data_IF_956770341636
#
_entry.id   IF_956770341636
#
_cell.length_a   1.000
_cell.length_b   1.000
_cell.length_c   1.000
_cell.angle_alpha   90.00
_cell.angle_beta   90.00
_cell.angle_gamma   90.00
#
_symmetry.space_group_name_H-M   'P 1'
#
loop_
_entity.id
_entity.type
_entity.pdbx_description
1 polymer ?
#
# COMPACT_ATOMS: atom_id res chain seq x y z
N UNK A 1 12.41 -4.36 -6.93
CA UNK A 1 13.46 -3.54 -6.58
C UNK A 1 13.67 -4.24 -5.29
N UNK A 2 15.22 -3.84 -4.78
CA UNK A 2 15.22 -4.64 -3.15
C UNK A 2 15.61 -3.51 -2.65
N UNK A 3 15.48 -2.73 -1.75
CA UNK A 3 16.02 -1.46 -0.49
C UNK A 3 16.56 -1.99 0.35
N UNK A 4 17.87 -2.08 0.58
CA UNK A 4 17.82 -2.49 2.32
C UNK A 4 18.22 -1.32 2.81
N UNK A 5 17.77 -1.15 4.03
CA UNK A 5 18.11 -0.09 5.06
C UNK A 5 18.48 -0.53 6.26
N UNK A 6 20.07 -0.17 6.85
CA UNK A 6 20.15 -0.94 8.20
C UNK A 6 20.43 0.76 9.02
N UNK A 7 19.13 0.82 10.02
CA UNK A 7 19.06 1.79 11.14
C UNK A 7 20.35 1.28 12.68
N UNK A 8 21.08 1.78 12.86
CA UNK A 8 21.47 1.95 14.09
C UNK A 8 20.21 2.53 15.07
N UNK A 9 20.06 2.09 15.93
CA UNK A 9 19.02 1.91 16.97
C UNK A 9 19.72 1.58 18.29
N UNK A 10 20.54 3.07 19.10
CA UNK A 10 21.00 2.44 19.90
C UNK A 10 22.42 1.58 19.93
N UNK A 11 22.78 0.20 20.78
CA UNK A 11 23.70 -0.27 20.25
C UNK A 11 23.18 -1.88 19.19
N UNK A 12 22.13 -2.06 19.34
CA UNK A 12 21.65 -3.28 18.16
C UNK A 12 21.55 -2.63 16.63
N UNK A 13 22.00 -2.78 16.63
CA UNK A 13 21.48 -2.75 14.54
C UNK A 13 20.50 -4.09 14.05
N UNK A 14 19.73 -3.13 13.42
CA UNK A 14 18.44 -3.34 12.90
C UNK A 14 18.63 -3.56 11.24
N UNK A 15 18.06 -4.92 10.82
CA UNK A 15 18.13 -5.23 9.78
C UNK A 15 16.55 -4.70 8.82
N UNK A 16 16.76 -3.88 8.31
CA UNK A 16 15.30 -3.45 7.98
C UNK A 16 15.42 -3.73 6.07
N UNK A 17 14.62 -4.62 5.76
CA UNK A 17 14.75 -4.79 3.98
C UNK A 17 13.09 -4.50 3.74
N UNK A 18 13.04 -3.89 2.58
CA UNK A 18 12.32 -3.69 1.85
C UNK A 18 12.28 -3.78 0.84
N UNK A 19 10.95 -4.65 0.11
CA UNK A 19 10.77 -5.25 -1.22
C UNK A 19 9.41 -4.98 -1.95
N UNK A 20 10.11 -4.35 -3.43
CA UNK A 20 8.58 -3.97 -4.02
C UNK A 20 8.24 -5.40 -5.46
N UNK A 21 7.81 -6.08 -5.38
CA UNK A 21 7.65 -7.42 -6.51
C UNK A 21 6.11 -6.66 -6.78
N UNK A 22 5.81 -7.33 -8.48
CA UNK A 22 4.79 -7.48 -9.22
C UNK A 22 4.00 -8.41 -8.43
N UNK A 23 2.21 -9.06 -8.86
CA UNK A 23 1.63 -9.94 -7.95
C UNK A 23 2.73 -11.29 -9.12
N UNK A 24 2.47 -10.85 -10.45
CA UNK A 24 3.12 -11.85 -11.72
C UNK A 24 4.39 -12.93 -11.07
N UNK A 25 5.19 -12.00 -10.42
CA UNK A 25 6.69 -12.62 -9.77
C UNK A 25 6.18 -12.66 -8.14
N UNK A 26 5.41 -12.73 -7.65
CA UNK A 26 5.00 -13.16 -6.33
C UNK A 26 4.89 -14.64 -5.69
N UNK A 27 6.07 -15.28 -5.17
CA UNK A 27 6.26 -16.65 -4.62
C UNK A 27 4.87 -17.32 -3.96
N UNK A 28 4.37 -18.12 -4.26
CA UNK A 28 3.19 -19.02 -3.33
C UNK A 28 3.71 -18.54 -1.69
N UNK A 29 4.74 -18.61 -0.76
CA UNK A 29 5.50 -18.73 0.69
C UNK A 29 4.86 -17.43 0.69
N UNK A 30 5.37 -16.11 -0.04
CA UNK A 30 5.18 -14.99 0.22
C UNK A 30 3.64 -14.59 0.22
N UNK A 31 2.76 -14.69 -0.62
CA UNK A 31 1.65 -14.73 -0.52
C UNK A 31 1.25 -14.92 0.39
N UNK A 32 1.15 -16.62 0.75
CA UNK A 32 0.82 -17.06 2.45
C UNK A 32 1.17 -16.68 3.49
N UNK A 33 2.70 -15.90 3.48
CA UNK A 33 3.02 -14.66 4.69
C UNK A 33 2.25 -13.38 4.39
N UNK A 34 1.79 -12.78 3.55
CA UNK A 34 1.23 -11.68 3.26
C UNK A 34 -0.49 -11.64 4.21
N UNK A 35 -0.91 -12.99 3.44
CA UNK A 35 -2.31 -13.59 3.98
C UNK A 35 -2.32 -13.22 5.66
N UNK A 36 -1.10 -14.59 5.81
CA UNK A 36 -1.02 -14.47 7.52
C UNK A 36 -1.13 -13.16 8.25
N UNK A 37 -0.11 -11.67 7.68
CA UNK A 37 -0.24 -10.83 8.06
C UNK A 37 -1.40 -10.09 8.13
N UNK A 38 -2.19 -9.90 7.10
CA UNK A 38 -3.59 -9.68 6.70
C UNK A 38 -4.77 -10.49 7.69
N UNK A 39 -4.57 -11.42 8.22
CA UNK A 39 -4.98 -12.63 9.10
C UNK A 39 -5.15 -11.85 10.37
N UNK A 40 -3.98 -11.46 10.96
CA UNK A 40 -3.87 -11.01 12.59
C UNK A 40 -4.63 -9.58 12.78
N UNK A 41 -4.83 -8.89 11.61
CA UNK A 41 -5.26 -7.38 11.19
C UNK A 41 -7.02 -7.83 11.07
N UNK A 42 -7.30 -8.88 10.48
CA UNK A 42 -8.91 -8.60 10.09
C UNK A 42 -8.94 -10.07 9.95
N UNK A 43 -8.91 -10.82 11.14
CA UNK A 43 -9.58 -12.56 11.77
C UNK A 43 -9.90 -12.93 10.55
N UNK A 44 -9.96 -12.78 9.46
CA UNK A 44 -11.34 -13.65 8.65
C UNK A 44 -10.79 -14.80 8.06
N UNK A 45 -9.79 -15.62 8.27
CA UNK A 45 -9.61 -16.85 8.60
C UNK A 45 -8.52 -16.72 7.19
N UNK A 46 -7.45 -17.60 7.36
CA UNK A 46 -6.36 -17.51 6.46
C UNK A 46 -6.97 -18.29 5.19
N UNK A 47 -8.05 -19.15 4.81
CA UNK A 47 -8.91 -20.01 4.05
C UNK A 47 -9.49 -18.17 3.15
N UNK A 48 -10.10 -17.80 3.87
CA UNK A 48 -11.14 -16.70 3.32
C UNK A 48 -9.58 -15.33 3.00
N UNK A 49 -8.44 -14.89 3.33
CA UNK A 49 -7.56 -13.99 3.11
C UNK A 49 -6.93 -14.65 1.92
N UNK A 50 -6.67 -15.93 1.58
CA UNK A 50 -6.60 -16.53 0.07
C UNK A 50 -7.23 -16.49 -0.41
N UNK A 51 -8.84 -17.28 -0.82
CA UNK A 51 -9.69 -16.74 -1.47
C UNK A 51 -9.24 -15.09 -1.98
N UNK A 52 -9.74 -14.15 -0.91
CA UNK A 52 -9.64 -12.59 -1.35
C UNK A 52 -8.71 -12.55 -2.26
N UNK A 53 -7.36 -12.87 -2.17
CA UNK A 53 -6.28 -12.84 -2.97
C UNK A 53 -6.38 -13.07 -4.13
N UNK A 54 -6.77 -14.54 -4.30
CA UNK A 54 -6.96 -14.99 -5.91
C UNK A 54 -7.63 -14.24 -6.84
N UNK A 55 -8.92 -13.84 -5.80
CA UNK A 55 -10.03 -13.09 -6.90
C UNK A 55 -10.03 -11.70 -7.01
N UNK A 56 -8.79 -11.15 -6.21
CA UNK A 56 -8.80 -9.31 -6.06
C UNK A 56 -7.78 -8.75 -6.72
N UNK A 57 -6.57 -9.53 -6.79
CA UNK A 57 -5.38 -9.32 -6.90
C UNK A 57 -4.89 -9.71 -8.47
N UNK A 58 -4.19 -8.78 -9.51
CA UNK A 58 -4.17 -8.82 -10.74
C UNK A 58 -2.89 -8.71 -10.72
N UNK A 59 -2.75 -9.30 -12.24
CA UNK A 59 -1.05 -9.35 -12.24
C UNK A 59 0.08 -8.32 -12.14
N UNK A 60 -0.49 -6.98 -12.51
CA UNK A 60 0.41 -5.62 -12.74
C UNK A 60 -0.18 -4.64 -11.13
N UNK A 61 -0.63 -5.78 -10.07
CA UNK A 61 -0.90 -5.35 -8.65
C UNK A 61 0.82 -5.46 -7.94
N UNK A 62 0.60 -4.45 -7.28
CA UNK A 62 2.50 -4.40 -6.55
C UNK A 62 2.33 -4.14 -5.23
N UNK A 63 3.20 -5.18 -4.56
CA UNK A 63 3.39 -5.74 -3.37
C UNK A 63 4.56 -5.19 -2.81
N UNK A 64 3.95 -4.00 -1.80
CA UNK A 64 5.48 -3.88 -0.92
C UNK A 64 5.49 -4.57 0.33
N UNK A 65 6.99 -5.23 0.65
CA UNK A 65 6.72 -6.06 1.90
C UNK A 65 8.00 -5.01 2.48
N UNK A 66 7.53 -5.10 3.76
CA UNK A 66 8.78 -5.00 4.80
C UNK A 66 8.94 -5.99 5.92
N UNK A 67 10.48 -6.23 5.92
CA UNK A 67 11.00 -7.19 6.62
C UNK A 67 11.96 -6.85 7.85
N UNK A 68 11.95 -7.31 8.91
CA UNK A 68 12.89 -7.10 10.10
C UNK A 68 13.81 -8.13 10.07
N UNK A 69 14.75 -8.77 9.62
CA UNK A 69 15.83 -9.89 9.66
C UNK A 69 15.01 -10.45 8.34
N UNK A 70 14.03 -11.77 8.51
CA UNK A 70 13.99 -12.57 8.08
C UNK A 70 12.27 -12.80 8.08
N UNK A 71 11.78 -11.85 8.96
CA UNK A 71 9.71 -11.88 9.45
C UNK A 71 9.45 -10.67 8.41
N UNK A 72 8.72 -10.86 7.58
CA UNK A 72 7.37 -10.22 6.94
C UNK A 72 6.56 -9.11 8.34
N UNK A 73 7.04 -7.48 8.70
CA UNK A 73 6.19 -7.07 9.97
C UNK A 73 5.66 -5.92 9.44
N UNK A 74 5.86 -5.70 7.80
CA UNK A 74 4.83 -4.48 7.06
C UNK A 74 4.62 -5.16 5.81
N UNK A 75 3.38 -4.40 5.13
CA UNK A 75 2.92 -4.60 4.19
C UNK A 75 2.08 -3.66 3.50
N UNK A 76 2.35 -3.06 2.45
CA UNK A 76 1.26 -2.36 1.14
C UNK A 76 1.00 -3.23 0.06
N UNK A 77 -0.23 -2.81 -0.57
CA UNK A 77 -0.67 -2.75 -1.65
C UNK A 77 -0.82 -1.63 -2.89
N UNK A 78 -0.56 -1.96 -3.96
CA UNK A 78 -0.67 -0.77 -4.79
C UNK A 78 -1.47 -1.67 -6.03
N UNK A 79 -2.59 -1.55 -5.98
CA UNK A 79 -3.57 -2.21 -6.73
C UNK A 79 -3.63 -1.12 -8.32
N UNK A 80 -2.99 -1.65 -9.62
CA UNK A 80 -3.32 -1.11 -10.56
C UNK A 80 -4.51 -1.15 -11.31
N UNK A 81 -5.43 0.16 -11.30
CA UNK A 81 -6.86 0.26 -11.70
C UNK A 81 -6.71 1.68 -12.85
N UNK A 82 -7.86 1.52 -13.19
CA UNK A 82 -8.51 2.53 -14.72
C UNK A 82 -9.15 3.13 -13.77
N UNK A 83 -9.39 4.86 -14.27
CA UNK A 83 -10.06 5.84 -13.77
C UNK A 83 -10.52 6.64 -15.00
N UNK A 84 -11.95 7.74 -15.30
CA UNK A 84 -12.11 8.05 -16.10
C UNK A 84 -11.74 9.59 -15.86
N UNK A 85 -11.09 10.29 -17.11
CA UNK A 85 -11.20 11.90 -16.71
C UNK A 85 -12.36 12.62 -17.71
N UNK A 86 -13.13 12.93 -16.56
CA UNK A 86 -14.17 13.46 -17.85
C UNK A 86 -14.03 14.23 -18.37
N UNK A 87 -13.29 15.35 -18.17
CA UNK A 87 -12.83 16.93 -18.91
C UNK A 87 -12.58 17.05 -20.06
N UNK A 88 -11.49 15.49 -20.50
CA UNK A 88 -11.07 14.96 -21.41
C UNK A 88 -11.51 13.55 -22.10
N UNK A 89 -12.58 13.08 -21.96
CA UNK A 89 -13.20 11.94 -22.10
C UNK A 89 -12.53 10.76 -22.35
N UNK A 90 -11.15 10.76 -21.27
CA UNK A 90 -10.10 9.65 -21.70
C UNK A 90 -10.09 8.86 -20.33
N UNK A 91 -9.17 7.52 -20.42
CA UNK A 91 -9.48 6.58 -19.16
C UNK A 91 -7.91 6.38 -19.05
N UNK A 92 -7.26 6.36 -17.85
CA UNK A 92 -6.21 6.49 -17.38
C UNK A 92 -5.89 5.70 -16.15
N UNK A 93 -4.60 4.92 -16.17
CA UNK A 93 -4.25 3.94 -15.07
C UNK A 93 -4.21 5.01 -14.11
N UNK A 94 -4.27 4.69 -12.56
CA UNK A 94 -3.84 5.12 -11.65
C UNK A 94 -3.53 3.56 -10.56
N UNK A 95 -3.15 4.26 -9.72
CA UNK A 95 -2.60 3.11 -8.41
C UNK A 95 -3.35 3.13 -7.29
N UNK A 96 -4.80 2.37 -6.77
CA UNK A 96 -5.42 1.96 -5.59
C UNK A 96 -4.28 1.85 -4.57
N UNK A 97 -4.03 2.76 -3.67
CA UNK A 97 -3.52 2.22 -2.20
C UNK A 97 -4.38 1.27 -1.45
N UNK A 98 -4.79 -0.07 -1.68
CA UNK A 98 -5.71 -0.71 -0.97
C UNK A 98 -5.29 -1.31 0.09
N UNK A 99 -4.10 -1.20 1.08
CA UNK A 99 -3.95 -1.75 2.43
C UNK A 99 -2.64 -0.99 2.82
N UNK A 100 -2.44 -1.00 4.17
CA UNK A 100 -1.29 -0.65 4.89
C UNK A 100 -1.42 -1.44 6.13
N UNK A 101 -0.53 -2.52 6.77
CA UNK A 101 -0.48 -2.94 7.39
C UNK A 101 1.18 -2.94 8.59
N UNK A 102 0.88 -2.97 9.77
CA UNK A 102 2.29 -3.27 10.66
C UNK A 102 1.80 -4.47 11.30
N UNK A 103 2.13 -5.58 11.90
CA UNK A 103 2.54 -6.32 12.60
C UNK A 103 2.27 -5.67 14.29
N UNK A 104 1.52 -5.88 14.82
CA UNK A 104 1.10 -5.51 16.25
C UNK A 104 2.14 -5.43 16.73
N UNK A 105 3.10 -6.47 17.12
CA UNK A 105 3.53 -7.05 17.42
C UNK A 105 5.21 -5.65 17.72
N UNK A 106 4.91 -4.86 16.46
CA UNK A 106 6.05 -3.65 16.12
C UNK A 106 5.09 -2.14 15.55
N UNK A 107 4.41 -2.60 16.13
CA UNK A 107 3.76 -1.28 16.25
C UNK A 107 4.22 0.15 17.29
N UNK A 108 4.43 0.75 17.21
CA UNK A 108 4.42 2.37 18.28
C UNK A 108 6.49 2.62 18.16
N UNK A 109 6.84 2.18 16.64
CA UNK A 109 8.26 2.15 16.64
C UNK A 109 8.20 3.10 15.27
N UNK A 110 7.53 3.93 15.06
CA UNK A 110 7.38 4.89 13.85
C UNK A 110 8.12 3.69 12.22
N UNK A 111 7.04 2.48 12.39
CA UNK A 111 7.66 1.66 11.26
C UNK A 111 6.35 2.26 10.44
N UNK A 112 5.69 2.35 10.50
CA UNK A 112 4.34 3.01 9.28
C UNK A 112 5.07 4.19 8.48
N UNK A 113 5.80 4.96 9.14
CA UNK A 113 6.04 6.32 7.96
C UNK A 113 7.41 5.64 7.18
N UNK A 114 8.36 4.38 8.00
CA UNK A 114 9.64 4.03 7.01
C UNK A 114 8.64 3.66 5.74
N UNK A 115 7.44 2.25 6.35
CA UNK A 115 6.87 1.78 4.95
C UNK A 115 6.13 2.31 4.24
N UNK A 116 5.73 3.97 4.34
CA UNK A 116 4.59 4.92 3.82
C UNK A 116 5.97 5.81 2.59
N UNK A 117 6.92 5.81 2.99
CA UNK A 117 8.07 6.53 2.52
C UNK A 117 8.57 5.60 1.26
N UNK A 118 8.71 4.35 1.93
CA UNK A 118 8.97 3.15 0.66
C UNK A 118 7.80 3.47 -0.08
N UNK A 119 6.86 3.40 -0.06
CA UNK A 119 5.42 2.82 -1.04
C UNK A 119 5.15 4.60 -1.95
N UNK A 120 5.69 5.51 -1.42
CA UNK A 120 5.37 6.76 -1.95
C UNK A 120 6.48 6.72 -2.97
N UNK A 121 7.83 6.29 -2.67
CA UNK A 121 9.15 6.37 -3.71
C UNK A 121 8.66 5.43 -5.20
N UNK A 122 7.38 4.23 -4.78
CA UNK A 122 6.97 3.14 -5.58
C UNK A 122 6.29 4.06 -6.22
N UNK A 123 5.00 4.87 -5.79
CA UNK A 123 4.18 5.44 -7.02
C UNK A 123 4.67 6.09 -7.52
N UNK A 124 6.07 7.50 -7.13
CA UNK A 124 6.58 8.23 -8.04
C UNK A 124 7.41 8.04 -9.35
N UNK A 125 8.29 6.63 -8.74
CA UNK A 125 9.01 5.79 -9.73
C UNK A 125 8.04 5.25 -11.00
N UNK A 126 6.80 5.03 -10.25
CA UNK A 126 5.59 4.20 -11.40
C UNK A 126 4.92 5.23 -12.35
N UNK A 127 5.17 6.52 -12.25
CA UNK A 127 4.49 7.46 -13.00
C UNK A 127 3.17 8.22 -12.56
N UNK A 128 2.53 6.63 -12.36
CA UNK A 128 1.51 6.99 -11.87
C UNK A 128 0.51 7.63 -10.05
N UNK A 129 -0.48 7.91 -10.45
CA UNK A 129 -0.98 8.69 -9.09
C UNK A 129 -2.04 7.51 -8.32
N UNK A 130 -1.88 7.80 -7.17
CA UNK A 130 -2.29 6.80 -6.50
C UNK A 130 -3.35 7.59 -5.56
N UNK A 131 -4.42 6.95 -5.45
CA UNK A 131 -5.81 7.06 -4.31
C UNK A 131 -5.67 6.12 -3.80
N UNK A 132 -6.38 6.43 -2.74
CA UNK A 132 -7.17 5.78 -1.17
C UNK A 132 -7.82 6.45 -0.83
N UNK A 133 -9.16 5.51 0.04
CA UNK A 133 -10.03 6.07 1.04
C UNK A 133 -9.40 5.31 2.27
N UNK A 134 -9.70 6.68 3.13
CA UNK A 134 -9.26 6.30 4.43
C UNK A 134 -10.27 7.06 5.83
N UNK A 135 -10.42 6.09 6.91
CA UNK A 135 -11.24 6.73 8.02
C UNK A 135 -10.57 8.29 8.31
N UNK A 136 -11.14 9.06 9.21
CA UNK A 136 -11.30 10.54 9.56
C UNK A 136 -9.56 10.34 10.27
N UNK A 137 -9.92 9.45 11.14
CA UNK A 137 -8.44 9.88 11.88
C UNK A 137 -7.35 9.49 11.11
N UNK A 138 -7.27 9.16 9.92
CA UNK A 138 -6.06 8.43 8.96
C UNK A 138 -5.65 9.66 8.56
N UNK A 139 -6.52 10.36 8.35
CA UNK A 139 -6.45 12.23 7.07
C UNK A 139 -4.97 12.38 7.37
N UNK A 140 -5.14 12.58 8.92
CA UNK A 140 -3.83 13.54 9.66
C UNK A 140 -2.42 12.96 9.13
N UNK A 141 -2.64 11.35 9.26
CA UNK A 141 -1.42 10.45 9.08
C UNK A 141 -0.94 10.76 7.19
N UNK A 142 -1.68 10.76 6.50
CA UNK A 142 -1.47 10.51 5.27
C UNK A 142 -0.91 12.08 4.75
N UNK A 143 -1.70 12.90 5.10
CA UNK A 143 -1.49 14.26 5.07
C UNK A 143 0.22 14.75 5.44
N UNK A 144 0.70 14.36 6.20
CA UNK A 144 2.26 13.95 6.82
C UNK A 144 3.51 13.79 5.57
N UNK A 145 2.45 12.49 5.07
CA UNK A 145 3.05 11.65 3.87
C UNK A 145 3.16 12.51 2.43
N UNK A 146 2.49 13.72 2.53
CA UNK A 146 2.32 14.54 1.32
C UNK A 146 1.29 14.02 0.43
N UNK A 147 0.06 13.38 1.49
CA UNK A 147 -0.78 12.85 0.48
C UNK A 147 -2.14 13.82 0.77
N UNK A 148 -2.93 14.62 -0.92
CA UNK A 148 -4.18 15.59 -0.14
C UNK A 148 -5.26 14.68 -0.34
N UNK A 149 -6.42 15.66 0.13
CA UNK A 149 -7.70 15.47 -0.09
C UNK A 149 -7.97 15.53 -1.41
N UNK A 150 -8.73 14.58 -1.86
CA UNK A 150 -9.38 14.10 -2.73
C UNK A 150 -10.06 14.84 -3.33
N UNK A 151 -10.41 16.21 -4.14
CA UNK A 151 -11.44 17.05 -4.45
C UNK A 151 -12.14 17.11 -5.90
N UNK A 152 -11.35 16.39 -6.65
CA UNK A 152 -11.48 16.78 -8.06
C UNK A 152 -12.73 15.77 -8.66
N UNK A 153 -14.00 16.55 -8.88
CA UNK A 153 -15.44 15.98 -9.88
C UNK A 153 -15.07 15.72 -10.95
N UNK A 154 -13.78 16.14 -11.84
CA UNK A 154 -13.68 15.35 -13.11
C UNK A 154 -12.70 14.09 -13.33
N UNK A 155 -12.39 13.80 -12.30
CA UNK A 155 -11.47 12.40 -12.22
C UNK A 155 -12.86 11.32 -11.58
N UNK A 156 -13.33 10.63 -12.49
CA UNK A 156 -14.40 9.11 -11.50
C UNK A 156 -13.49 7.70 -11.81
N UNK A 157 -13.10 8.12 -10.40
CA UNK A 157 -12.62 6.45 -9.19
C UNK A 157 -13.96 5.55 -9.27
N UNK A 158 -14.18 4.47 -9.53
CA UNK A 158 -15.39 3.73 -9.36
C UNK A 158 -14.71 3.05 -7.40
N UNK A 159 -15.95 3.14 -6.96
CA UNK A 159 -16.03 2.82 -5.67
C UNK A 159 -15.97 3.94 -5.13
N UNK A 160 -15.97 5.52 -5.59
CA UNK A 160 -15.56 6.64 -4.41
C UNK A 160 -16.51 7.59 -4.55
N UNK A 161 -17.24 7.63 -3.27
CA UNK A 161 -18.05 9.14 -3.21
C UNK A 161 -17.55 10.21 -2.55
N UNK A 162 -17.70 11.32 -2.97
CA UNK A 162 -17.28 12.20 -2.36
C UNK A 162 -17.85 11.87 -1.19
N UNK A 163 -18.47 12.05 -0.02
CA UNK A 163 -19.00 12.02 1.08
C UNK A 163 -17.60 10.79 1.93
N UNK A 164 -16.78 10.28 1.27
CA UNK A 164 -15.48 9.33 1.86
C UNK A 164 -14.54 10.66 1.83
N UNK A 165 -13.44 9.94 3.10
CA UNK A 165 -12.38 10.38 2.69
C UNK A 165 -11.29 9.94 1.84
N UNK A 166 -11.17 10.28 0.43
CA UNK A 166 -10.25 10.20 -1.10
C UNK A 166 -9.26 10.87 -0.73
N UNK A 167 -7.90 10.34 -0.65
CA UNK A 167 -6.43 11.19 -0.72
C UNK A 167 -6.12 10.77 -1.91
N UNK A 168 -5.09 11.29 -2.12
CA UNK A 168 -4.48 11.16 -3.99
C UNK A 168 -2.92 11.92 -3.45
N UNK A 169 -2.16 11.21 -4.11
CA UNK A 169 -0.74 11.37 -4.26
C UNK A 169 -0.08 11.05 -5.86
N UNK A 170 1.28 11.85 -6.03
CA UNK A 170 1.80 12.04 -7.01
C UNK A 170 0.58 12.49 -8.63
N UNK A 171 -0.50 12.99 -8.12
CA UNK A 171 -1.38 13.89 -9.21
C UNK A 171 -0.15 15.20 -9.54
N UNK A 172 0.10 14.94 -10.87
CA UNK A 172 0.27 16.38 -11.59
C UNK A 172 -0.61 17.22 -12.31
#
# INVERSE_FOLDING_TARGET
MKNSLIIKKGSKLMDYNFFSIISSKLEDNKIKSICLLKDKQWKFGIKSQIKWYRKNIKKKDIHNLFYIKSKLVGYTLLRRRTCEIRSLNKRTNYLLFDTLIIDKKYRDKNLSNLLMSFNNTIIKQSGYFSFLICNKELVSFYKKHNWIKFKNKNINIVDHSFSTNGMIFNAK
#
